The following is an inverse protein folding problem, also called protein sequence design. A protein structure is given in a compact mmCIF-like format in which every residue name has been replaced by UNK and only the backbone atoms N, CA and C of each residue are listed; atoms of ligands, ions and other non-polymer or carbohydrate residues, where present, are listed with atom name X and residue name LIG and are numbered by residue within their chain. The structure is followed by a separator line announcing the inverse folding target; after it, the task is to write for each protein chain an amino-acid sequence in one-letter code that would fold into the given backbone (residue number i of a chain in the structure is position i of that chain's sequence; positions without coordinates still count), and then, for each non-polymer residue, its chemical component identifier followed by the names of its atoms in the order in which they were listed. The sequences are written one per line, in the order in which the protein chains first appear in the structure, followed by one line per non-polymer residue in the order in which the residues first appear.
data_IF_676975152975
#
_entry.id   IF_676975152975
#
_cell.length_a   1.000
_cell.length_b   1.000
_cell.length_c   1.000
_cell.angle_alpha   90.00
_cell.angle_beta   90.00
_cell.angle_gamma   90.00
#
_symmetry.space_group_name_H-M   'P 1'
#
loop_
_entity.id
_entity.type
_entity.pdbx_description
1 polymer ?
#
# COMPACT_ATOMS: atom_id res chain seq x y z
N UNK A 1 21.78 -14.62 -25.75
CA UNK A 1 21.71 -13.44 -26.40
C UNK A 1 19.43 -13.49 -26.21
N UNK A 2 18.89 -13.89 -25.36
CA UNK A 2 18.06 -13.63 -24.44
C UNK A 2 17.60 -13.20 -23.95
N UNK A 3 18.50 -12.61 -22.39
CA UNK A 3 18.20 -12.33 -21.21
C UNK A 3 18.32 -10.67 -21.20
N UNK A 4 19.43 -9.99 -22.17
CA UNK A 4 19.58 -8.63 -22.32
C UNK A 4 18.85 -8.09 -23.20
N UNK A 5 17.91 -8.58 -24.17
CA UNK A 5 16.75 -8.30 -24.72
C UNK A 5 15.31 -7.82 -24.14
N UNK A 6 15.48 -8.50 -22.87
CA UNK A 6 14.01 -8.97 -22.45
C UNK A 6 14.07 -7.56 -21.29
N UNK A 7 15.68 -7.78 -20.76
CA UNK A 7 15.56 -6.51 -19.71
C UNK A 7 15.81 -5.14 -20.61
N UNK A 8 16.27 -4.69 -22.16
CA UNK A 8 16.01 -3.15 -22.80
C UNK A 8 14.50 -3.25 -23.27
N UNK A 9 13.67 -4.64 -23.33
CA UNK A 9 12.31 -4.47 -23.77
C UNK A 9 11.50 -3.74 -22.51
N UNK A 10 11.98 -4.23 -21.13
CA UNK A 10 11.22 -4.26 -20.01
C UNK A 10 11.46 -2.35 -19.45
N UNK A 11 12.89 -2.23 -19.96
CA UNK A 11 13.65 -0.95 -19.37
C UNK A 11 12.46 0.33 -20.31
N UNK A 12 12.60 0.23 -21.73
CA UNK A 12 11.40 0.76 -22.73
C UNK A 12 10.46 0.81 -21.91
N UNK A 13 9.63 -0.39 -21.75
CA UNK A 13 8.04 0.14 -21.45
C UNK A 13 7.99 0.69 -20.05
N UNK A 14 9.41 0.86 -18.84
CA UNK A 14 9.05 1.19 -18.08
C UNK A 14 9.48 2.71 -18.24
N UNK A 15 10.29 3.03 -18.73
CA UNK A 15 10.57 4.18 -19.48
C UNK A 15 9.15 5.22 -19.85
N UNK A 16 8.76 4.43 -21.05
CA UNK A 16 7.22 4.84 -21.19
C UNK A 16 6.08 5.39 -20.25
N UNK A 17 6.20 4.30 -19.23
CA UNK A 17 5.37 4.47 -17.96
C UNK A 17 5.38 5.45 -17.20
N UNK A 18 6.89 5.66 -16.96
CA UNK A 18 7.18 7.02 -16.26
C UNK A 18 6.90 8.34 -17.22
N UNK A 19 7.37 8.47 -18.39
CA UNK A 19 7.00 9.72 -19.05
C UNK A 19 5.08 9.80 -19.26
N UNK A 20 4.79 8.63 -19.31
CA UNK A 20 3.45 9.14 -19.22
C UNK A 20 2.62 9.49 -18.03
N UNK A 21 2.83 8.74 -16.99
CA UNK A 21 2.75 9.00 -15.30
C UNK A 21 3.60 10.66 -15.09
N UNK A 22 4.25 11.28 -15.21
CA UNK A 22 5.00 12.55 -15.53
C UNK A 22 4.00 13.03 -16.20
N UNK A 23 3.49 13.05 -17.24
CA UNK A 23 2.49 13.92 -17.68
C UNK A 23 1.30 14.15 -17.29
N UNK A 24 0.55 12.98 -16.58
CA UNK A 24 -0.77 12.55 -16.22
C UNK A 24 -0.86 12.98 -15.03
N UNK A 25 0.23 12.87 -13.91
CA UNK A 25 0.55 12.69 -12.23
C UNK A 25 1.60 12.28 -11.73
N UNK A 26 2.49 13.43 -11.40
CA UNK A 26 3.91 13.39 -11.63
C UNK A 26 4.07 13.22 -10.27
N UNK A 27 3.22 13.29 -8.85
CA UNK A 27 3.34 13.24 -8.00
C UNK A 27 3.44 11.32 -7.46
N UNK A 28 2.56 10.72 -8.48
CA UNK A 28 2.96 9.47 -8.42
C UNK A 28 3.99 8.94 -9.04
N UNK A 29 4.23 9.63 -10.56
CA UNK A 29 5.70 9.24 -10.95
C UNK A 29 6.91 9.23 -9.88
N UNK A 30 6.88 10.08 -9.60
CA UNK A 30 8.16 10.60 -8.12
C UNK A 30 7.72 9.49 -7.53
N UNK A 31 6.27 9.33 -6.66
CA UNK A 31 6.70 7.88 -5.39
C UNK A 31 7.23 6.63 -6.28
N UNK A 32 7.04 6.15 -7.69
CA UNK A 32 7.41 5.22 -8.23
C UNK A 32 8.78 4.70 -8.68
N UNK A 33 9.32 6.04 -8.37
CA UNK A 33 10.71 6.12 -8.62
C UNK A 33 11.52 6.13 -7.39
N UNK A 34 10.98 5.82 -6.49
CA UNK A 34 11.69 5.84 -5.48
C UNK A 34 11.29 4.80 -4.55
N UNK A 35 10.19 4.02 -5.11
CA UNK A 35 9.88 2.56 -5.01
C UNK A 35 10.74 1.82 -5.54
N UNK A 36 11.45 1.83 -6.56
CA UNK A 36 11.76 1.24 -7.12
C UNK A 36 13.19 1.16 -6.89
N UNK A 37 13.73 2.03 -6.81
CA UNK A 37 14.96 2.42 -6.18
C UNK A 37 15.17 1.33 -4.73
N UNK A 38 14.52 1.68 -4.26
CA UNK A 38 14.18 0.78 -3.19
C UNK A 38 14.17 -0.61 -3.24
N UNK A 39 13.40 -1.06 -4.18
CA UNK A 39 13.60 -2.78 -4.48
C UNK A 39 14.66 -3.29 -5.01
N UNK A 40 15.24 -2.17 -5.50
CA UNK A 40 16.14 -2.59 -6.02
C UNK A 40 17.71 -2.28 -5.11
N UNK A 41 17.72 -1.89 -4.32
CA UNK A 41 18.51 -1.65 -3.79
C UNK A 41 18.70 -2.85 -2.34
N UNK A 42 17.93 -3.22 -1.99
CA UNK A 42 16.94 -4.67 -1.40
C UNK A 42 17.52 -5.89 -2.34
N UNK A 43 17.49 -5.98 -3.30
CA UNK A 43 17.91 -6.80 -4.44
C UNK A 43 19.39 -7.12 -4.96
N UNK A 44 19.92 -5.64 -4.75
CA UNK A 44 21.93 -5.73 -4.82
C UNK A 44 22.35 -5.83 -3.92
N UNK A 45 21.62 -5.13 -2.47
CA UNK A 45 22.96 -5.25 -1.18
C UNK A 45 22.13 -6.24 -0.01
N UNK A 46 20.89 -6.76 -0.38
CA UNK A 46 20.23 -7.67 1.05
C UNK A 46 20.37 -7.01 2.36
N UNK A 47 20.45 -5.90 2.69
CA UNK A 47 20.08 -5.18 3.58
C UNK A 47 19.13 -4.24 3.40
N UNK A 48 18.09 -4.00 4.47
CA UNK A 48 16.77 -3.70 4.07
C UNK A 48 16.87 -1.76 4.97
N UNK A 49 18.10 -1.71 5.39
CA UNK A 49 17.96 -0.34 6.29
C UNK A 49 18.00 0.55 5.31
N UNK A 50 18.96 0.59 4.17
CA UNK A 50 19.05 1.83 3.36
C UNK A 50 17.63 1.96 2.56
N UNK A 51 17.04 0.72 2.24
CA UNK A 51 15.79 0.73 1.76
C UNK A 51 15.03 1.78 2.72
N UNK A 52 14.57 1.34 4.05
CA UNK A 52 14.10 1.90 4.88
C UNK A 52 14.08 3.66 4.75
N UNK A 53 15.74 3.47 4.91
CA UNK A 53 16.08 5.04 4.70
C UNK A 53 15.61 6.05 3.73
N UNK A 54 15.81 5.11 2.52
CA UNK A 54 15.50 6.12 1.26
C UNK A 54 13.99 6.01 1.35
N UNK A 55 12.84 4.96 1.58
CA UNK A 55 11.47 5.37 1.54
C UNK A 55 10.98 6.50 2.20
N UNK A 56 11.50 6.53 3.76
CA UNK A 56 11.42 7.45 4.97
C UNK A 56 11.89 8.80 4.03
N UNK A 57 13.10 9.01 3.41
CA UNK A 57 13.11 10.28 2.81
C UNK A 57 12.27 10.66 1.80
N UNK A 58 12.03 9.77 1.08
CA UNK A 58 10.99 10.30 -0.09
C UNK A 58 9.33 10.50 0.37
N UNK A 59 8.86 9.83 2.00
CA UNK A 59 7.82 10.42 2.55
C UNK A 59 7.66 12.29 2.80
N UNK A 60 9.01 12.37 3.13
CA UNK A 60 9.14 14.12 3.30
C UNK A 60 8.60 14.68 1.72
N UNK A 61 9.55 14.06 -0.02
CA UNK A 61 9.52 14.56 -0.27
C UNK A 61 8.14 14.24 -1.55
N UNK A 62 7.26 13.39 -1.15
CA UNK A 62 5.84 13.16 -2.40
C UNK A 62 4.61 12.90 -1.59
N UNK A 63 4.39 13.59 -2.48
CA UNK A 63 2.46 13.80 -2.02
C UNK A 63 1.78 12.23 -2.11
N UNK A 64 2.16 11.84 -2.59
CA UNK A 64 1.68 10.02 -3.40
C UNK A 64 2.21 9.23 -2.06
N UNK A 65 2.43 9.05 -0.65
CA UNK A 65 2.71 8.70 -0.19
C UNK A 65 1.78 7.26 0.19
N UNK A 66 1.12 6.89 -0.64
CA UNK A 66 0.05 5.86 -0.30
C UNK A 66 1.30 4.43 -0.98
N UNK A 67 1.78 5.15 -2.07
CA UNK A 67 2.71 4.49 -3.48
C UNK A 67 3.63 4.09 -2.10
N UNK A 68 4.01 4.67 -1.69
CA UNK A 68 5.80 4.96 -0.88
C UNK A 68 5.46 4.13 0.41
N UNK A 69 3.82 4.01 0.79
CA UNK A 69 3.91 2.96 2.10
C UNK A 69 3.30 1.26 1.53
N UNK A 70 2.99 1.53 0.98
CA UNK A 70 2.42 -0.27 0.08
C UNK A 70 3.56 -0.71 -0.60
N UNK A 71 4.65 0.19 -1.05
CA UNK A 71 5.90 -0.68 -1.34
C UNK A 71 7.13 -1.48 -0.40
N UNK A 72 6.45 -0.16 0.73
CA UNK A 72 7.52 -0.24 1.65
C UNK A 72 7.14 -1.62 2.53
N UNK A 73 5.76 -1.32 2.90
CA UNK A 73 4.91 -2.68 3.81
C UNK A 73 4.81 -3.95 3.05
N UNK A 74 4.94 -4.06 1.59
CA UNK A 74 5.27 -5.15 0.73
C UNK A 74 6.69 -5.67 0.63
N UNK A 75 7.61 -4.77 0.70
CA UNK A 75 9.33 -5.40 1.21
C UNK A 75 9.58 -5.63 2.21
N UNK A 76 9.25 -5.34 3.91
CA UNK A 76 8.82 -6.06 4.99
C UNK A 76 8.14 -7.21 4.97
N UNK A 77 6.81 -7.93 4.60
CA UNK A 77 6.20 -8.70 4.83
C UNK A 77 7.20 -10.07 4.09
N UNK A 78 7.50 -9.36 2.38
CA UNK A 78 8.60 -10.32 2.02
C UNK A 78 10.02 -10.61 3.05
N UNK A 79 10.18 -10.13 3.52
CA UNK A 79 11.22 -10.18 4.81
C UNK A 79 11.25 -11.19 5.94
N UNK A 80 9.97 -10.73 6.55
CA UNK A 80 9.25 -11.62 7.65
C UNK A 80 8.82 -10.78 8.52
N UNK A 81 8.46 -9.07 8.02
CA UNK A 81 8.87 -8.04 9.24
C UNK A 81 7.23 -7.89 9.62
N UNK A 82 6.15 -9.06 10.21
CA UNK A 82 4.63 -8.41 10.23
C UNK A 82 4.62 -7.46 10.93
N UNK A 83 5.47 -7.37 12.04
CA UNK A 83 5.78 -6.26 13.27
C UNK A 83 5.97 -4.95 12.56
N UNK A 84 6.67 -4.67 11.98
CA UNK A 84 6.94 -3.59 11.27
C UNK A 84 6.10 -3.06 10.45
N UNK A 85 5.42 -4.58 9.43
CA UNK A 85 4.65 -3.64 8.43
C UNK A 85 3.48 -3.08 9.12
N UNK A 86 2.72 -4.01 10.21
CA UNK A 86 1.90 -3.30 11.03
C UNK A 86 1.91 -1.93 11.61
N UNK A 87 3.12 -1.88 12.58
CA UNK A 87 3.84 -0.56 12.34
C UNK A 87 3.39 0.43 11.46
N UNK A 88 4.16 0.30 10.34
CA UNK A 88 3.79 1.25 8.72
C UNK A 88 2.39 1.06 8.42
N UNK A 89 1.69 0.34 9.04
CA UNK A 89 0.04 0.89 8.69
C UNK A 89 -0.31 1.82 9.78
N UNK A 90 -0.07 1.83 11.01
CA UNK A 90 -0.94 2.65 11.99
C UNK A 90 -0.07 3.95 11.71
N UNK A 91 1.33 4.14 11.20
CA UNK A 91 1.97 5.36 10.53
C UNK A 91 1.13 6.00 9.73
N UNK A 92 0.82 5.26 8.83
CA UNK A 92 0.13 5.90 7.32
C UNK A 92 -1.23 6.09 7.93
N UNK A 93 -1.91 5.10 8.46
CA UNK A 93 -3.19 5.93 9.05
C UNK A 93 -3.35 6.96 9.84
N UNK A 94 -2.22 7.37 10.60
CA UNK A 94 -2.10 8.60 11.25
C UNK A 94 -1.57 9.69 10.17
N UNK A 95 -0.58 9.66 9.01
CA UNK A 95 -0.91 10.56 7.90
C UNK A 95 -1.66 10.74 7.47
N UNK A 96 -2.88 9.71 6.59
CA UNK A 96 -3.83 10.21 6.33
C UNK A 96 -4.85 10.76 7.26
N UNK A 97 -5.01 10.47 8.75
CA UNK A 97 -6.10 10.99 9.55
C UNK A 97 -5.80 12.34 9.63
N UNK A 98 -4.85 12.77 9.57
CA UNK A 98 -4.40 14.38 9.42
C UNK A 98 -4.27 15.28 8.33
N UNK A 99 -3.95 14.56 6.95
CA UNK A 99 -4.25 14.89 5.93
C UNK A 99 -6.02 14.93 5.61
N UNK A 100 -6.68 14.31 6.00
CA UNK A 100 -7.89 13.90 6.04
C UNK A 100 -8.96 15.08 6.82
N UNK A 101 -8.52 15.86 7.68
CA UNK A 101 -8.90 16.84 8.37
C UNK A 101 -8.57 18.20 7.40
N UNK A 102 -7.80 18.45 6.04
CA UNK A 102 -7.90 19.15 5.67
C UNK A 102 -8.65 19.25 3.99
N UNK A 103 -9.58 18.55 4.01
CA UNK A 103 -10.11 18.75 2.38
C UNK A 103 -11.85 18.47 2.03
N UNK A 104 -11.78 20.15 2.14
CA UNK A 104 -13.07 20.35 1.07
C UNK A 104 -13.20 19.74 -0.12
N UNK A 105 -14.60 19.03 -0.49
CA UNK A 105 -15.42 18.80 -1.49
C UNK A 105 -14.40 18.80 -2.97
N UNK A 106 -13.56 19.47 -3.08
CA UNK A 106 -13.42 19.72 -4.26
C UNK A 106 -12.46 18.90 -5.69
N UNK A 107 -11.68 18.13 -4.63
CA UNK A 107 -10.75 16.98 -5.68
C UNK A 107 -10.70 15.66 -5.47
N UNK A 108 -12.14 15.49 -5.84
CA UNK A 108 -12.55 13.60 -5.92
C UNK A 108 -11.26 12.81 -6.23
N UNK A 109 -10.41 13.09 -5.67
CA UNK A 109 -9.02 12.31 -5.99
C UNK A 109 -8.52 11.16 -5.05
N UNK A 110 -9.14 11.71 -3.43
CA UNK A 110 -8.65 11.56 -2.22
C UNK A 110 -9.46 10.87 -1.65
N UNK A 111 -10.69 10.83 -1.52
CA UNK A 111 -11.53 10.46 -0.67
C UNK A 111 -11.25 8.45 -0.74
N UNK A 112 -10.63 8.17 -1.80
CA UNK A 112 -10.45 7.08 -2.48
C UNK A 112 -9.33 6.33 -1.85
N UNK A 113 -8.52 7.30 -1.61
CA UNK A 113 -7.43 7.37 -1.41
C UNK A 113 -7.52 6.61 0.77
N UNK A 114 -8.31 7.18 1.50
CA UNK A 114 -8.59 6.32 2.78
C UNK A 114 -9.34 5.18 2.35
N UNK A 115 -10.36 5.31 1.89
CA UNK A 115 -11.10 3.63 1.65
C UNK A 115 -9.99 2.91 1.07
N UNK A 116 -9.39 2.71 0.45
CA UNK A 116 -7.92 2.02 -0.36
C UNK A 116 -6.91 1.81 1.12
N UNK A 117 -6.51 2.39 1.69
CA UNK A 117 -5.90 2.22 2.73
C UNK A 117 -6.54 1.38 3.75
N UNK A 118 -7.66 1.43 4.54
CA UNK A 118 -8.74 0.27 4.76
C UNK A 118 -8.67 -0.76 4.37
N UNK A 119 -8.73 -1.29 3.14
CA UNK A 119 -8.64 -2.18 2.07
C UNK A 119 -7.30 -2.89 1.84
N UNK A 120 -6.53 -2.26 2.11
CA UNK A 120 -4.94 -2.77 2.21
C UNK A 120 -4.92 -3.66 3.23
N UNK A 121 -5.21 -2.51 4.67
CA UNK A 121 -5.12 -2.79 6.12
C UNK A 121 -5.49 -3.98 6.42
N UNK A 122 -6.80 -4.18 5.92
CA UNK A 122 -7.87 -5.13 5.99
C UNK A 122 -7.23 -6.79 5.73
N UNK A 123 -6.93 -6.97 3.66
CA UNK A 123 -6.34 -7.68 3.50
C UNK A 123 -4.74 -7.86 3.72
N UNK A 124 -3.96 -7.45 4.69
CA UNK A 124 -3.14 -7.91 5.08
C UNK A 124 -3.13 -8.19 6.69
N UNK A 125 -4.03 -8.01 6.72
CA UNK A 125 -4.52 -8.48 8.37
C UNK A 125 -4.85 -10.19 8.71
N UNK A 126 -5.42 -10.21 6.76
CA UNK A 126 -6.13 -11.62 7.01
C UNK A 126 -6.00 -12.58 6.33
N UNK A 127 -4.23 -11.68 5.93
CA UNK A 127 -3.21 -12.61 5.43
C UNK A 127 -2.23 -12.97 6.20
N UNK A 128 -1.90 -12.35 7.09
CA UNK A 128 -0.77 -12.41 8.27
C UNK A 128 -1.51 -12.36 9.90
N UNK A 129 -2.73 -12.24 9.91
CA UNK A 129 -2.85 -11.93 11.40
C UNK A 129 -4.46 -13.03 11.59
N UNK A 130 -4.98 -12.76 12.69
CA UNK A 130 -5.97 -13.81 12.63
C UNK A 130 -7.40 -12.76 12.70
N UNK A 131 -8.25 -13.66 11.92
CA UNK A 131 -9.66 -13.40 11.97
C UNK A 131 -10.22 -12.35 12.86
N UNK A 132 -10.10 -11.98 14.05
CA UNK A 132 -10.14 -11.62 15.62
C UNK A 132 -9.58 -9.89 15.02
N UNK A 133 -8.06 -9.73 14.48
CA UNK A 133 -7.31 -8.53 14.38
C UNK A 133 -8.30 -7.73 13.12
N UNK A 134 -8.80 -8.56 11.81
CA UNK A 134 -9.10 -8.42 10.61
C UNK A 134 -10.41 -7.67 10.99
N UNK A 135 -11.13 -8.25 11.93
CA UNK A 135 -12.19 -8.08 12.73
C UNK A 135 -12.40 -6.59 12.93
N UNK A 136 -11.11 -6.24 14.30
CA UNK A 136 -11.01 -4.73 14.48
C UNK A 136 -10.97 -4.26 13.50
N UNK A 137 -9.75 -4.49 12.49
CA UNK A 137 -9.78 -3.21 11.60
C UNK A 137 -10.78 -3.13 10.89
N UNK A 138 -11.68 -4.01 10.32
CA UNK A 138 -12.66 -3.86 9.45
C UNK A 138 -13.99 -2.72 10.07
N UNK A 139 -13.88 -2.87 11.53
CA UNK A 139 -15.02 -2.04 12.44
C UNK A 139 -14.09 -0.44 12.73
N UNK A 140 -12.86 -0.52 12.87
CA UNK A 140 -12.16 0.73 12.70
C UNK A 140 -12.79 1.58 11.60
N UNK A 141 -12.28 0.50 9.96
CA UNK A 141 -13.09 1.69 8.78
C UNK A 141 -13.63 1.95 8.90
N UNK A 142 -15.06 0.82 9.02
CA UNK A 142 -16.30 1.75 8.94
C UNK A 142 -16.54 2.38 9.86
N UNK A 143 -16.20 2.84 10.99
CA UNK A 143 -16.24 3.61 12.41
C UNK A 143 -15.42 4.79 11.33
N UNK A 144 -14.36 4.91 10.81
CA UNK A 144 -13.63 5.79 10.28
C UNK A 144 -14.60 6.64 8.97
N UNK A 145 -15.20 5.29 8.00
CA UNK A 145 -15.52 6.33 7.04
C UNK A 145 -17.36 5.51 7.26
N UNK A 146 -18.26 6.30 7.85
CA UNK A 146 -19.47 5.55 7.92
C UNK A 146 -20.20 6.18 6.82
N UNK A 147 -20.15 7.04 5.56
CA UNK A 147 -21.05 7.05 4.90
C UNK A 147 -20.03 6.60 3.68
N UNK A 148 -19.01 5.99 3.39
CA UNK A 148 -18.60 5.04 2.25
C UNK A 148 -19.52 3.61 2.03
N UNK A 149 -20.27 3.65 1.42
CA UNK A 149 -21.46 2.36 1.02
C UNK A 149 -20.18 1.45 0.09
N UNK A 150 -19.15 1.46 -0.44
CA UNK A 150 -18.35 0.77 -1.15
C UNK A 150 -17.50 -0.20 -0.37
N UNK A 151 -16.69 0.99 0.83
CA UNK A 151 -15.49 0.45 1.81
C UNK A 151 -16.75 -0.46 2.67
N UNK A 152 -18.16 -0.56 3.11
CA UNK A 152 -18.35 -1.32 4.12
C UNK A 152 -18.92 -2.20 3.41
N UNK A 153 -19.31 -2.64 1.67
CA UNK A 153 -19.21 -3.82 1.11
C UNK A 153 -18.50 -4.39 0.82
N UNK A 154 -17.18 -3.55 0.43
CA UNK A 154 -16.00 -4.73 0.76
C UNK A 154 -15.27 -5.43 1.79
N UNK A 155 -15.52 -4.30 2.80
CA UNK A 155 -15.39 -5.39 4.20
C UNK A 155 -15.99 -6.58 4.85
N UNK A 156 -17.05 -6.40 4.65
CA UNK A 156 -18.10 -7.40 4.45
C UNK A 156 -18.18 -8.76 4.12
N UNK A 157 -17.75 -8.16 2.27
CA UNK A 157 -17.46 -9.42 1.61
C UNK A 157 -16.02 -10.21 2.08
N UNK A 158 -15.02 -9.89 2.21
CA UNK A 158 -13.95 -10.35 2.68
C UNK A 158 -13.73 -11.05 4.07
N UNK A 159 -14.51 -10.42 4.95
CA UNK A 159 -14.73 -11.00 6.19
C UNK A 159 -15.61 -12.69 6.05
N UNK A 160 -16.79 -12.22 5.03
CA UNK A 160 -17.42 -13.65 5.58
C UNK A 160 -16.74 -14.54 4.30
N UNK A 161 -15.86 -13.99 2.94
CA UNK A 161 -14.72 -15.20 2.45
C UNK A 161 -14.39 -15.86 3.44
N UNK A 162 -13.32 -15.02 4.00
CA UNK A 162 -12.38 -15.99 4.89
C UNK A 162 -12.73 -16.25 5.84
N UNK A 163 -14.17 -16.20 6.55
CA UNK A 163 -15.60 -17.16 7.49
C UNK A 163 -15.56 -18.06 6.44
N UNK A 164 -15.95 -18.69 5.45
CA UNK A 164 -16.03 -20.00 5.03
C UNK A 164 -15.11 -20.07 4.71
N UNK A 165 -13.46 -20.13 4.12
CA UNK A 165 -12.51 -20.83 4.22
C UNK A 165 -11.69 -21.31 5.54
N UNK A 166 -12.06 -20.36 6.68
CA UNK A 166 -11.60 -21.21 8.42
C UNK A 166 -12.62 -22.37 8.69
N UNK A 167 -14.42 -22.54 7.72
CA UNK A 167 -15.61 -23.39 8.13
C UNK A 167 -14.83 -24.22 7.41
N UNK A 168 -14.53 -24.48 5.74
CA UNK A 168 -13.70 -25.76 5.20
C UNK A 168 -12.74 -26.24 5.18
N UNK A 169 -11.61 -25.50 6.29
CA UNK A 169 -10.48 -25.51 6.59
C UNK A 169 -10.75 -26.54 7.84
N UNK A 170 -11.45 -26.72 8.17
CA UNK A 170 -12.35 -27.21 10.10
C UNK A 170 -13.12 -28.79 9.77
N UNK A 171 -13.46 -28.85 8.42
CA UNK A 171 -14.55 -30.12 7.88
C UNK A 171 -13.51 -31.28 7.36
#
# INVERSE_FOLDING_TARGET
MGMAVLGEAQRQRRRSVYEFLDATRPARGQALRWCETAREMRRVDGDMKEARLLLRGALCCVKDYASVYRTWIAMEKEAGGVGVARWLFEEWGAVCAKDGGLRNEGDGATADAYGDYWCAYLAFELGHGDLRRARAVAARAVRACPRDASLRDTVELRLRDEQERQRRRRR
#
